data_IF_525900869683
#
_entry.id   IF_525900869683
#
_cell.length_a   1.000
_cell.length_b   1.000
_cell.length_c   1.000
_cell.angle_alpha   90.00
_cell.angle_beta   90.00
_cell.angle_gamma   90.00
#
_symmetry.space_group_name_H-M   'P 1'
#
loop_
_entity.id
_entity.type
_entity.pdbx_description
1 polymer ?
#
# COMPACT_ATOMS: atom_id res chain seq x y z
N UNK A 1 23.46 18.60 -8.62
CA UNK A 1 23.92 18.90 -7.31
C UNK A 1 25.15 18.81 -7.13
N UNK A 2 25.96 20.18 -6.48
CA UNK A 2 27.53 19.63 -5.85
C UNK A 2 27.17 19.11 -4.66
N UNK A 3 26.29 18.60 -3.52
CA UNK A 3 26.96 17.76 -2.27
C UNK A 3 26.87 16.14 -2.71
N UNK A 4 27.58 16.24 -2.10
CA UNK A 4 27.26 14.62 -1.48
C UNK A 4 25.84 14.17 -0.98
N UNK A 5 25.22 12.63 -1.44
CA UNK A 5 23.86 12.60 -1.03
C UNK A 5 24.25 11.13 0.20
N UNK A 6 24.07 11.41 1.25
CA UNK A 6 24.82 10.25 2.13
C UNK A 6 23.56 9.06 2.22
N UNK A 7 23.97 7.45 2.30
CA UNK A 7 22.86 6.77 2.37
C UNK A 7 22.05 6.76 1.99
N UNK A 8 21.74 7.51 0.80
CA UNK A 8 20.47 7.07 -0.24
C UNK A 8 19.84 5.80 0.09
N UNK A 9 18.35 5.70 -0.15
CA UNK A 9 17.49 4.80 -0.27
C UNK A 9 16.64 5.09 -0.93
N UNK A 10 16.24 4.33 -2.15
CA UNK A 10 15.39 3.96 -3.11
C UNK A 10 14.35 3.06 -2.44
N UNK A 11 12.53 4.19 -1.98
CA UNK A 11 11.82 3.66 -1.37
C UNK A 11 10.35 3.22 -2.16
N UNK A 12 10.10 1.90 -2.59
CA UNK A 12 8.86 1.96 -2.96
C UNK A 12 8.14 1.18 -2.32
N UNK A 13 6.42 1.82 -2.28
CA UNK A 13 5.52 1.20 -0.89
C UNK A 13 6.26 0.61 0.34
N UNK A 14 6.55 -0.66 0.93
CA UNK A 14 7.50 -1.49 1.91
C UNK A 14 8.63 -1.41 1.16
N UNK A 15 9.53 -1.64 0.19
CA UNK A 15 10.54 -2.11 -0.34
C UNK A 15 11.66 -1.05 -0.55
N UNK A 16 12.76 -1.32 0.28
CA UNK A 16 13.79 -0.36 0.55
C UNK A 16 15.53 -0.68 -0.09
N UNK A 17 16.07 -0.39 -0.56
CA UNK A 17 16.99 -0.60 -1.63
C UNK A 17 18.26 0.76 -0.81
N UNK A 18 19.16 0.59 -0.18
CA UNK A 18 20.11 1.12 0.60
C UNK A 18 21.60 1.13 -0.75
N UNK A 19 21.77 2.47 -0.49
CA UNK A 19 22.99 2.52 -1.94
C UNK A 19 24.43 2.68 -0.97
N UNK A 20 25.47 2.94 -1.37
CA UNK A 20 26.21 3.70 -0.62
C UNK A 20 26.35 5.26 -0.82
N UNK A 21 27.25 6.15 -0.06
CA UNK A 21 27.16 7.51 -0.36
C UNK A 21 27.41 8.13 -2.11
N UNK A 22 26.47 8.50 -2.51
CA UNK A 22 26.48 9.29 -3.84
C UNK A 22 27.34 10.71 -4.03
N UNK A 23 28.30 10.72 -4.53
CA UNK A 23 28.96 12.30 -4.91
C UNK A 23 28.10 12.52 -5.78
N UNK A 24 28.66 14.10 -6.40
CA UNK A 24 28.19 14.87 -6.95
C UNK A 24 27.94 14.40 -8.52
N UNK A 25 26.99 14.58 -9.32
CA UNK A 25 26.78 13.72 -10.68
C UNK A 25 26.71 11.98 -10.71
N UNK A 26 27.25 11.45 -9.58
CA UNK A 26 27.47 9.90 -9.47
C UNK A 26 25.72 9.25 -9.66
N UNK A 27 25.74 8.42 -10.71
CA UNK A 27 25.08 7.28 -10.62
C UNK A 27 25.62 6.22 -9.84
N UNK A 28 24.06 5.27 -10.02
CA UNK A 28 24.18 3.92 -9.15
C UNK A 28 22.78 3.26 -9.80
N UNK A 29 23.22 2.10 -10.08
CA UNK A 29 22.03 1.11 -10.22
C UNK A 29 21.86 0.24 -8.82
N UNK A 30 20.22 -0.31 -8.23
CA UNK A 30 20.25 -0.62 -7.59
C UNK A 30 18.95 -1.95 -8.19
N UNK A 31 19.62 -3.53 -7.76
CA UNK A 31 18.35 -4.56 -8.07
C UNK A 31 17.57 -4.41 -6.51
N UNK A 32 16.42 -4.38 -6.35
CA UNK A 32 15.54 -4.71 -5.07
C UNK A 32 14.47 -6.02 -5.57
N UNK A 33 14.60 -7.11 -4.66
CA UNK A 33 13.09 -7.75 -5.09
C UNK A 33 12.68 -7.13 -4.21
N UNK A 34 10.76 -6.76 -4.69
CA UNK A 34 9.90 -6.36 -4.16
C UNK A 34 9.27 -7.78 -2.83
N UNK A 35 9.37 -6.69 -2.13
CA UNK A 35 8.82 -7.24 -0.42
C UNK A 35 7.87 -6.79 0.06
N UNK A 36 6.68 -7.51 0.37
CA UNK A 36 5.76 -7.33 1.26
C UNK A 36 6.10 -6.67 2.43
N UNK A 37 5.53 -6.25 3.04
CA UNK A 37 5.36 -5.43 4.40
C UNK A 37 5.30 -6.70 5.38
N UNK A 38 6.44 -7.17 5.72
CA UNK A 38 7.07 -8.02 6.89
C UNK A 38 6.46 -7.77 8.48
N UNK A 39 5.81 -7.83 9.02
CA UNK A 39 4.86 -7.72 10.24
C UNK A 39 5.85 -7.41 11.21
N UNK A 40 6.12 -6.54 12.09
CA UNK A 40 7.68 -6.42 13.05
C UNK A 40 9.10 -5.65 12.46
N UNK A 41 9.11 -5.21 11.09
CA UNK A 41 9.90 -4.18 10.81
C UNK A 41 9.34 -3.43 10.21
N UNK A 42 9.95 -1.92 10.93
CA UNK A 42 10.01 -0.78 10.17
C UNK A 42 10.20 -0.32 9.16
N UNK A 43 10.18 0.74 8.16
CA UNK A 43 10.66 1.39 7.10
C UNK A 43 11.51 1.91 7.80
N UNK A 44 12.10 2.32 8.83
CA UNK A 44 13.30 3.09 9.48
C UNK A 44 14.14 1.95 9.71
N UNK A 45 13.85 1.09 10.10
CA UNK A 45 15.32 -0.11 10.06
C UNK A 45 15.69 -0.35 8.71
N UNK A 46 14.51 -0.87 7.82
CA UNK A 46 14.96 -0.97 6.74
C UNK A 46 15.93 0.30 6.07
N UNK A 47 15.36 1.61 6.21
CA UNK A 47 16.23 3.00 5.80
C UNK A 47 17.86 3.00 6.23
N UNK A 48 17.48 2.78 7.80
CA UNK A 48 18.67 3.51 8.50
C UNK A 48 19.33 2.65 8.74
N UNK A 49 18.76 1.18 9.57
CA UNK A 49 19.50 -0.16 9.73
C UNK A 49 18.74 -0.30 10.97
N UNK A 50 19.22 -1.44 11.47
CA UNK A 50 18.29 -1.72 13.32
C UNK A 50 19.35 -0.99 14.14
N UNK A 51 18.41 -0.81 14.94
CA UNK A 51 19.49 -0.40 16.08
C UNK A 51 19.91 -1.60 17.39
N UNK A 52 20.55 -2.33 16.51
CA UNK A 52 21.03 -3.26 17.66
C UNK A 52 21.82 -2.44 19.36
N UNK A 53 21.64 -2.57 20.44
CA UNK A 53 21.75 -2.43 21.61
C UNK A 53 22.93 -3.20 21.82
N UNK A 54 23.97 -4.05 21.20
CA UNK A 54 24.93 -4.85 20.75
C UNK A 54 26.43 -4.21 21.68
N UNK A 55 26.36 -3.96 23.02
CA UNK A 55 27.49 -3.89 24.31
C UNK A 55 26.94 -2.07 24.87
N UNK A 56 27.46 -1.51 25.71
CA UNK A 56 27.70 -0.78 26.85
C UNK A 56 27.63 0.42 25.89
N UNK A 57 26.34 1.31 25.90
CA UNK A 57 26.07 2.22 24.99
C UNK A 57 26.89 3.31 24.92
N UNK A 58 27.09 3.20 23.84
CA UNK A 58 28.43 4.25 23.68
C UNK A 58 27.90 5.48 22.62
N UNK A 59 27.03 6.64 23.33
CA UNK A 59 26.71 7.23 22.98
C UNK A 59 27.26 8.54 22.74
N UNK A 60 28.08 7.89 21.24
CA UNK A 60 28.45 8.79 20.37
C UNK A 60 27.93 9.35 19.43
N UNK A 61 28.18 10.81 18.28
CA UNK A 61 27.71 11.54 17.93
C UNK A 61 27.05 10.74 16.80
N UNK A 62 27.63 9.95 16.09
CA UNK A 62 26.85 9.10 14.91
C UNK A 62 26.05 8.17 15.81
N UNK A 63 25.88 7.30 16.64
CA UNK A 63 25.29 6.80 16.91
C UNK A 63 23.60 8.17 17.49
N UNK A 64 23.65 8.73 17.92
CA UNK A 64 23.09 10.23 17.78
C UNK A 64 22.31 10.75 16.74
N UNK A 65 23.60 10.37 15.22
CA UNK A 65 22.73 10.81 14.32
C UNK A 65 21.90 9.81 13.68
N UNK A 66 22.02 8.20 13.82
CA UNK A 66 21.08 7.43 13.21
C UNK A 66 20.03 7.05 14.24
N UNK A 67 20.21 7.63 15.18
CA UNK A 67 18.52 7.97 16.22
C UNK A 67 17.70 8.81 15.83
N UNK A 68 18.37 9.86 15.19
CA UNK A 68 17.59 11.21 14.71
C UNK A 68 17.32 11.01 13.43
N UNK A 69 18.17 9.90 12.81
CA UNK A 69 17.74 9.82 11.10
C UNK A 69 16.26 8.98 11.54
N UNK A 70 16.20 7.50 11.87
CA UNK A 70 15.13 6.77 12.40
C UNK A 70 13.96 7.60 12.85
N UNK A 71 14.01 8.31 13.91
CA UNK A 71 13.15 9.24 14.44
C UNK A 71 12.29 9.82 13.47
N UNK A 72 13.02 10.72 12.86
CA UNK A 72 12.55 11.71 11.52
C UNK A 72 11.78 10.64 10.61
N UNK A 73 12.28 9.24 10.13
CA UNK A 73 11.52 8.38 9.16
C UNK A 73 10.48 8.25 10.14
N UNK A 74 10.57 7.57 10.90
CA UNK A 74 9.71 6.83 11.99
C UNK A 74 8.04 7.97 12.03
N UNK A 75 8.74 9.66 11.93
CA UNK A 75 7.60 10.69 12.31
C UNK A 75 6.75 10.43 11.10
N UNK A 76 7.66 10.54 9.63
CA UNK A 76 7.06 10.52 7.85
C UNK A 76 6.29 8.98 8.01
N UNK A 77 6.21 8.36 8.93
CA UNK A 77 5.08 6.97 8.47
C UNK A 77 3.75 7.02 9.61
N UNK A 78 4.36 7.69 10.41
CA UNK A 78 3.17 7.75 11.58
C UNK A 78 2.10 8.44 11.04
N UNK A 79 0.70 7.63 11.58
CA UNK A 79 -0.81 8.11 11.33
C UNK A 79 -0.97 8.16 12.67
N UNK A 80 -1.45 9.63 13.08
CA UNK A 80 -2.53 9.66 14.72
C UNK A 80 -3.55 8.32 14.76
N UNK A 81 -4.20 8.13 13.84
CA UNK A 81 -5.25 6.83 14.40
C UNK A 81 -4.95 5.35 14.23
N UNK A 82 -3.73 4.78 13.82
CA UNK A 82 -3.39 3.64 13.74
C UNK A 82 -2.17 3.73 13.56
N UNK A 83 -0.92 4.67 14.31
CA UNK A 83 0.57 4.73 14.41
C UNK A 83 1.33 4.22 13.35
N UNK A 84 2.15 3.40 13.60
CA UNK A 84 3.15 3.47 12.17
C UNK A 84 2.51 2.41 11.18
N UNK A 85 2.42 3.06 10.15
CA UNK A 85 1.65 2.46 8.45
C UNK A 85 2.80 1.61 7.87
N UNK A 86 4.39 1.69 8.43
CA UNK A 86 5.19 0.86 7.72
C UNK A 86 4.80 1.54 6.12
N UNK A 87 4.62 2.51 5.82
CA UNK A 87 5.13 2.88 4.39
C UNK A 87 4.98 4.66 4.56
N UNK A 88 5.88 5.45 3.39
CA UNK A 88 5.67 6.53 3.14
C UNK A 88 4.25 6.85 2.54
N UNK A 89 3.67 8.38 3.10
CA UNK A 89 2.93 8.84 2.69
C UNK A 89 2.83 9.26 1.43
N UNK A 90 3.07 8.69 0.32
CA UNK A 90 3.49 9.44 -0.95
C UNK A 90 3.01 7.84 -1.84
N UNK A 91 2.27 8.54 -3.01
CA UNK A 91 1.93 8.37 -4.24
C UNK A 91 3.11 7.69 -5.49
N UNK A 92 4.34 6.47 -5.16
CA UNK A 92 5.06 6.16 -6.40
C UNK A 92 6.57 5.89 -5.25
N UNK A 93 7.38 6.09 -6.56
CA UNK A 93 8.88 5.81 -5.63
C UNK A 93 9.17 7.48 -4.74
N UNK A 94 10.12 6.74 -4.05
CA UNK A 94 10.74 7.99 -3.13
C UNK A 94 12.33 8.08 -2.96
N UNK A 95 13.17 8.76 -3.50
CA UNK A 95 14.59 8.88 -2.93
C UNK A 95 15.02 9.82 -1.64
N UNK A 96 14.96 9.22 -0.41
CA UNK A 96 15.61 9.42 0.84
C UNK A 96 17.18 9.56 0.23
N UNK A 97 17.77 10.48 0.87
CA UNK A 97 19.29 10.79 1.34
C UNK A 97 19.08 11.86 2.57
N UNK A 98 20.59 11.61 2.52
CA UNK A 98 21.12 12.38 3.90
C UNK A 98 22.46 13.17 3.71
N UNK A 99 22.29 14.51 4.31
CA UNK A 99 22.85 15.37 4.03
C UNK A 99 23.84 15.91 6.00
N UNK A 100 24.92 15.84 5.98
CA UNK A 100 25.79 16.36 6.80
C UNK A 100 25.99 17.99 6.64
N UNK A 101 25.08 18.48 6.19
CA UNK A 101 25.69 20.01 6.25
C UNK A 101 24.62 21.14 6.85
N UNK A 102 25.56 21.85 7.39
CA UNK A 102 24.98 23.06 8.40
C UNK A 102 24.13 23.61 7.83
N UNK A 103 22.86 23.53 8.28
CA UNK A 103 21.97 24.60 8.24
C UNK A 103 21.58 25.94 8.74
N UNK A 104 22.40 25.70 10.14
CA UNK A 104 22.44 26.81 10.89
C UNK A 104 23.57 26.87 12.05
N UNK A 105 24.44 27.98 11.15
CA UNK A 105 25.76 27.51 12.14
C UNK A 105 25.50 28.37 13.76
N UNK A 106 25.67 27.80 14.52
CA UNK A 106 25.45 28.15 16.17
C UNK A 106 26.92 27.94 16.66
N UNK A 107 27.07 29.18 17.52
CA UNK A 107 28.38 29.28 18.23
C UNK A 107 28.08 29.03 19.35
N UNK A 108 29.22 28.47 20.29
CA UNK A 108 28.60 28.73 21.94
C UNK A 108 30.21 29.07 22.72
N UNK A 109 30.32 29.49 22.66
CA UNK A 109 31.28 30.67 23.81
C UNK A 109 32.28 29.23 24.69
N UNK A 110 33.66 28.53 23.75
CA UNK A 110 34.59 28.20 24.73
C UNK A 110 34.04 26.12 24.61
N UNK A 111 32.71 26.01 23.37
CA UNK A 111 32.09 24.68 22.64
C UNK A 111 32.18 24.41 21.84
N UNK A 112 32.38 23.51 21.21
CA UNK A 112 31.99 23.15 19.50
C UNK A 112 30.50 22.31 20.11
N UNK A 113 29.48 23.19 19.08
CA UNK A 113 28.34 22.40 19.49
C UNK A 113 27.97 20.85 18.59
N UNK A 114 27.44 20.33 19.58
CA UNK A 114 27.44 18.85 18.96
C UNK A 114 26.23 18.80 17.72
N UNK A 115 26.66 18.44 16.49
CA UNK A 115 26.20 18.19 15.49
C UNK A 115 25.20 17.15 15.12
N UNK A 116 24.28 17.00 15.63
CA UNK A 116 23.48 15.78 15.58
C UNK A 116 22.65 16.36 14.51
N UNK A 117 22.12 16.98 13.97
CA UNK A 117 21.10 17.78 12.60
C UNK A 117 21.83 17.21 11.36
N UNK A 118 20.31 16.52 11.15
CA UNK A 118 20.20 15.78 9.93
C UNK A 118 19.77 16.69 8.78
N UNK A 119 19.88 16.97 7.34
CA UNK A 119 18.88 17.16 6.41
C UNK A 119 18.66 15.80 5.85
N UNK A 120 17.14 15.33 5.21
CA UNK A 120 16.96 14.70 5.47
C UNK A 120 16.21 15.41 3.29
N UNK A 121 16.99 14.67 2.65
CA UNK A 121 16.16 14.78 1.17
C UNK A 121 15.29 13.88 1.03
N UNK A 122 13.52 14.48 0.82
CA UNK A 122 12.77 13.62 0.64
C UNK A 122 12.16 13.89 -0.70
N UNK A 123 12.64 12.88 -1.75
CA UNK A 123 12.84 13.49 -2.99
C UNK A 123 11.39 12.27 -4.45
N UNK A 124 10.33 12.95 -4.22
CA UNK A 124 9.63 12.17 -4.94
C UNK A 124 9.66 12.03 -6.13
N UNK A 125 10.08 10.64 -7.34
CA UNK A 125 10.63 10.39 -8.55
C UNK A 125 9.06 9.99 -9.30
N UNK A 126 9.49 10.17 -10.37
CA UNK A 126 8.80 9.40 -11.42
C UNK A 126 9.33 8.02 -11.80
N UNK A 127 8.26 7.39 -11.89
CA UNK A 127 7.97 5.74 -11.75
C UNK A 127 8.10 5.35 -13.27
N UNK A 128 9.34 4.78 -13.86
CA UNK A 128 9.05 4.14 -15.03
C UNK A 128 8.58 2.37 -15.20
N UNK A 129 7.78 1.63 -15.23
CA UNK A 129 7.83 0.47 -15.25
C UNK A 129 7.10 -0.20 -16.46
N UNK A 130 8.11 -1.41 -16.89
CA UNK A 130 8.15 -1.86 -17.86
C UNK A 130 7.93 -3.53 -17.87
N UNK A 131 7.55 -4.29 -18.84
CA UNK A 131 7.42 -5.60 -18.65
C UNK A 131 5.56 -5.78 -18.25
N UNK A 132 5.71 -7.49 -18.07
CA UNK A 132 4.72 -7.82 -16.78
C UNK A 132 4.93 -7.71 -15.49
N UNK A 133 4.27 -6.57 -15.08
CA UNK A 133 4.18 -6.22 -13.53
C UNK A 133 2.71 -6.59 -12.82
N UNK A 134 2.79 -7.20 -11.50
CA UNK A 134 1.87 -7.42 -10.80
C UNK A 134 1.59 -6.24 -9.55
N UNK A 135 0.83 -5.48 -9.46
CA UNK A 135 0.24 -4.78 -8.49
C UNK A 135 -0.25 -5.18 -7.08
N UNK A 136 0.13 -5.09 -6.15
CA UNK A 136 -0.69 -5.67 -5.12
C UNK A 136 -0.50 -4.31 -3.55
N UNK A 137 -1.15 -4.98 -2.44
CA UNK A 137 -0.39 -4.20 -1.01
C UNK A 137 -0.06 -3.35 -1.31
N UNK A 138 0.96 -2.50 -0.64
CA UNK A 138 1.45 -1.22 -0.65
C UNK A 138 2.07 -1.09 -1.72
N UNK A 139 1.59 -1.39 -2.88
CA UNK A 139 2.00 -0.66 -4.68
C UNK A 139 0.43 -0.39 -4.74
N UNK A 140 -0.95 -0.80 -4.27
CA UNK A 140 -2.34 -0.47 -4.51
C UNK A 140 -2.61 0.52 -3.27
N UNK A 141 -3.17 1.75 -3.97
CA UNK A 141 -3.89 2.59 -2.91
C UNK A 141 -5.66 1.89 -3.01
N UNK A 142 -6.04 2.11 -2.13
CA UNK A 142 -7.42 2.22 -1.60
C UNK A 142 -7.67 3.35 -1.17
N UNK A 143 -8.82 4.08 -2.39
CA UNK A 143 -9.44 4.70 -1.81
C UNK A 143 -10.86 4.82 -1.84
N UNK A 144 -11.57 5.27 -0.75
CA UNK A 144 -13.00 5.23 -0.28
C UNK A 144 -13.98 6.33 -1.40
N UNK A 145 -14.78 6.10 -2.07
CA UNK A 145 -15.62 6.74 -3.46
C UNK A 145 -17.01 7.22 -2.52
N UNK A 146 -17.35 5.92 -2.05
CA UNK A 146 -18.83 6.62 -1.18
C UNK A 146 -18.84 5.49 -0.28
N UNK A 147 -19.87 5.57 0.79
CA UNK A 147 -19.64 4.90 1.67
C UNK A 147 -21.56 5.36 2.03
N UNK A 148 -22.48 4.19 1.78
CA UNK A 148 -24.02 4.42 2.27
C UNK A 148 -24.32 3.29 3.26
N UNK A 149 -23.66 3.06 4.18
CA UNK A 149 -24.00 2.32 5.37
C UNK A 149 -24.28 3.13 6.94
N UNK A 150 -25.00 2.26 7.60
CA UNK A 150 -24.92 3.21 9.03
C UNK A 150 -23.78 3.31 9.55
N UNK A 151 -22.69 2.83 9.46
CA UNK A 151 -21.34 2.80 10.35
C UNK A 151 -20.51 2.33 8.67
N UNK A 152 -19.21 2.88 9.37
CA UNK A 152 -18.37 2.34 8.24
C UNK A 152 -17.04 2.99 8.59
N UNK A 153 -16.14 1.92 8.58
CA UNK A 153 -14.61 2.47 9.29
C UNK A 153 -13.66 1.33 8.41
N UNK A 154 -12.91 1.78 8.10
CA UNK A 154 -11.76 1.07 7.28
C UNK A 154 -10.19 1.57 7.55
N UNK A 155 -9.37 0.69 8.13
CA UNK A 155 -7.89 0.75 8.29
C UNK A 155 -6.58 0.38 6.95
N UNK A 156 -5.67 0.24 6.99
CA UNK A 156 -5.14 -0.34 5.97
C UNK A 156 -5.54 -2.23 5.67
N UNK A 157 -5.37 -2.59 6.63
CA UNK A 157 -5.91 -4.40 5.84
C UNK A 157 -7.20 -4.58 6.45
N UNK A 158 -8.35 -3.80 7.33
CA UNK A 158 -9.40 -4.38 7.92
C UNK A 158 -10.79 -2.95 7.01
N UNK A 159 -11.73 -3.68 6.59
CA UNK A 159 -12.88 -2.50 5.95
C UNK A 159 -14.13 -3.43 7.06
N UNK A 160 -14.55 -2.71 7.32
CA UNK A 160 -16.08 -2.97 8.64
C UNK A 160 -17.04 -1.96 7.97
N UNK A 161 -18.73 -2.42 8.08
CA UNK A 161 -19.56 -1.35 7.42
C UNK A 161 -20.92 -2.04 8.02
N UNK A 162 -21.85 -1.36 8.21
CA UNK A 162 -23.80 -1.54 8.68
C UNK A 162 -24.05 -2.35 7.06
N UNK A 163 -25.35 -2.23 7.35
CA UNK A 163 -26.08 -2.63 6.25
C UNK A 163 -26.06 -1.56 5.17
N UNK A 164 -25.68 -2.01 3.92
CA UNK A 164 -25.41 -0.87 2.88
C UNK A 164 -24.64 -0.81 2.12
N UNK A 165 -23.84 -0.26 1.49
CA UNK A 165 -22.77 -0.29 0.45
C UNK A 165 -21.67 0.62 0.64
N UNK A 166 -20.29 0.09 -0.18
CA UNK A 166 -19.01 1.30 0.02
C UNK A 166 -18.72 0.73 -1.44
N UNK A 167 -18.07 1.73 -1.73
CA UNK A 167 -17.45 1.75 -3.54
C UNK A 167 -15.85 2.07 -2.82
N UNK A 168 -14.92 1.51 -3.25
CA UNK A 168 -13.40 1.73 -3.15
C UNK A 168 -12.83 1.87 -4.26
N UNK A 169 -11.63 2.39 -4.57
CA UNK A 169 -10.86 2.62 -5.83
C UNK A 169 -9.73 1.81 -5.53
N UNK A 170 -9.29 0.78 -6.28
CA UNK A 170 -8.22 0.75 -6.31
C UNK A 170 -6.57 0.79 -7.23
N UNK A 171 -6.14 1.91 -6.90
CA UNK A 171 -5.11 2.26 -8.08
C UNK A 171 -3.69 2.29 -7.36
N UNK A 172 -3.38 1.47 -8.63
CA UNK A 172 -1.68 1.51 -9.00
C UNK A 172 -0.45 2.64 -7.71
N UNK A 173 0.35 2.71 -7.55
CA UNK A 173 1.30 3.55 -7.23
C UNK A 173 1.82 4.65 -8.97
N UNK A 174 1.75 5.86 -8.18
CA UNK A 174 1.93 6.59 -10.08
C UNK A 174 2.81 6.03 -10.62
N UNK A 175 2.70 5.67 -11.98
CA UNK A 175 3.68 5.14 -12.91
C UNK A 175 3.32 5.81 -14.23
N UNK A 176 4.50 6.25 -14.78
CA UNK A 176 4.84 6.77 -15.98
C UNK A 176 4.36 5.12 -17.35
N UNK A 177 3.25 5.76 -18.28
CA UNK A 177 2.73 4.96 -19.17
C UNK A 177 1.45 4.72 -18.89
N UNK A 178 0.98 3.24 -19.65
CA UNK A 178 -0.52 2.64 -19.46
C UNK A 178 -0.20 0.93 -19.44
N UNK A 179 -1.28 0.32 -19.14
CA UNK A 179 -1.29 -0.53 -18.04
C UNK A 179 -2.50 -1.35 -19.31
N UNK A 180 -1.90 -2.39 -19.75
CA UNK A 180 -2.53 -3.95 -20.80
C UNK A 180 -2.98 -4.72 -19.76
N UNK A 181 -4.00 -4.61 -19.01
CA UNK A 181 -4.41 -5.30 -18.33
C UNK A 181 -4.92 -6.80 -18.26
N UNK A 182 -4.24 -8.07 -17.88
CA UNK A 182 -4.21 -9.18 -18.10
C UNK A 182 -4.32 -10.07 -16.49
N UNK A 183 -4.60 -9.77 -15.20
CA UNK A 183 -5.73 -10.12 -14.24
C UNK A 183 -5.99 -9.64 -13.46
N UNK A 184 -6.86 -9.35 -12.93
CA UNK A 184 -7.52 -8.68 -11.37
C UNK A 184 -8.36 -9.62 -10.78
N UNK A 185 -7.18 -9.81 -9.59
CA UNK A 185 -7.60 -10.67 -8.65
C UNK A 185 -7.89 -10.27 -7.40
N UNK A 186 -8.97 -10.78 -6.62
CA UNK A 186 -9.43 -10.87 -5.14
C UNK A 186 -9.61 -11.85 -4.19
N UNK A 187 -9.57 -11.39 -3.04
CA UNK A 187 -9.15 -12.18 -2.01
C UNK A 187 -9.92 -11.44 -0.70
N UNK A 188 -11.00 -12.43 0.68
CA UNK A 188 -11.53 -11.88 1.50
C UNK A 188 -11.44 -12.64 2.52
N UNK A 189 -11.11 -12.61 3.75
CA UNK A 189 -10.22 -13.16 4.72
C UNK A 189 -9.36 -14.33 4.38
N UNK A 190 -8.42 -13.85 3.63
CA UNK A 190 -7.70 -15.09 3.03
C UNK A 190 -6.05 -15.12 3.71
N UNK A 191 -6.18 -14.24 4.92
CA UNK A 191 -4.85 -14.42 5.83
C UNK A 191 -3.84 -14.67 5.52
N UNK A 192 -3.46 -14.02 4.39
CA UNK A 192 -2.41 -14.93 3.23
C UNK A 192 -0.96 -14.60 4.17
N UNK A 193 -0.81 -16.02 4.74
CA UNK A 193 0.61 -16.35 4.98
C UNK A 193 1.25 -16.04 3.92
N UNK A 194 2.83 -15.15 3.93
CA UNK A 194 3.70 -15.31 3.42
C UNK A 194 4.22 -16.58 2.69
N UNK A 195 3.72 -17.14 1.27
CA UNK A 195 4.01 -18.62 0.73
C UNK A 195 3.42 -19.32 0.16
N UNK A 196 2.10 -18.94 0.68
CA UNK A 196 0.66 -19.69 -0.19
C UNK A 196 0.57 -19.33 -0.95
N UNK A 197 0.68 -19.40 -2.39
CA UNK A 197 0.13 -18.84 -3.36
C UNK A 197 -1.14 -19.54 -3.75
N UNK A 198 -2.61 -19.38 -3.45
CA UNK A 198 -3.47 -19.84 -4.02
C UNK A 198 -3.91 -19.32 -5.61
N UNK A 199 -4.38 -20.82 -6.30
CA UNK A 199 -4.18 -20.27 -7.73
C UNK A 199 -5.29 -19.98 -8.13
N UNK A 200 -5.95 -18.52 -8.40
CA UNK A 200 -7.15 -18.11 -8.19
C UNK A 200 -8.48 -18.83 -9.48
N UNK A 201 -9.38 -18.92 -8.30
CA UNK A 201 -10.72 -19.40 -9.37
C UNK A 201 -10.92 -18.36 -9.65
N UNK A 202 -11.24 -18.70 -11.51
CA UNK A 202 -11.71 -17.78 -12.39
C UNK A 202 -13.58 -17.57 -11.93
N UNK A 203 -13.65 -16.08 -12.20
CA UNK A 203 -15.28 -16.13 -11.47
C UNK A 203 -15.59 -15.25 -12.92
N UNK A 204 -16.87 -15.27 -13.50
CA UNK A 204 -17.86 -14.28 -14.49
C UNK A 204 -18.42 -13.40 -13.65
N UNK A 205 -18.77 -12.38 -13.51
CA UNK A 205 -19.82 -11.78 -13.24
C UNK A 205 -21.02 -12.39 -13.09
N UNK A 206 -22.47 -12.30 -12.49
CA UNK A 206 -23.65 -12.48 -12.84
C UNK A 206 -24.13 -11.51 -14.21
N UNK A 207 -25.14 -12.41 -14.68
CA UNK A 207 -25.53 -11.59 -15.70
C UNK A 207 -26.54 -10.48 -15.40
N UNK A 208 -27.40 -10.90 -14.37
CA UNK A 208 -27.79 -9.48 -13.29
C UNK A 208 -27.55 -9.21 -12.33
N UNK A 209 -27.47 -8.43 -11.66
CA UNK A 209 -27.71 -7.68 -9.77
C UNK A 209 -29.01 -8.65 -9.62
N UNK A 210 -28.67 -9.39 -8.40
CA UNK A 210 -29.91 -9.92 -7.76
C UNK A 210 -30.91 -8.93 -6.96
N UNK A 211 -32.31 -9.27 -7.02
CA UNK A 211 -32.93 -8.00 -6.55
C UNK A 211 -32.11 -8.10 -4.74
N UNK A 212 -32.26 -6.94 -4.12
CA UNK A 212 -31.87 -6.48 -2.30
C UNK A 212 -32.89 -7.73 -2.07
N UNK A 213 -32.01 -8.34 -0.85
CA UNK A 213 -32.77 -9.60 -0.12
C UNK A 213 -34.23 -8.12 0.83
N UNK A 214 -35.21 -9.11 1.05
CA UNK A 214 -36.42 -9.00 1.27
C UNK A 214 -36.55 -9.27 2.77
N UNK A 215 -36.15 -8.53 3.89
CA UNK A 215 -36.28 -8.48 5.16
C UNK A 215 -37.62 -8.82 5.97
N UNK A 216 -38.66 -8.53 5.43
CA UNK A 216 -40.29 -9.28 5.96
C UNK A 216 -40.05 -10.63 5.18
N UNK A 217 -39.41 -11.59 4.23
CA UNK A 217 -40.07 -12.51 3.80
C UNK A 217 -38.91 -13.42 4.85
N UNK A 218 -38.23 -13.35 5.89
CA UNK A 218 -37.90 -13.58 6.42
C UNK A 218 -36.09 -14.39 5.87
N UNK A 219 -36.03 -14.89 4.61
CA UNK A 219 -35.08 -15.56 3.69
C UNK A 219 -33.43 -14.73 4.12
N UNK A 220 -33.57 -13.50 4.46
CA UNK A 220 -32.37 -12.60 4.94
C UNK A 220 -31.12 -12.92 5.94
N UNK A 221 -31.43 -14.13 6.61
CA UNK A 221 -30.82 -14.04 7.87
C UNK A 221 -29.90 -15.30 8.00
N UNK A 222 -30.59 -16.54 7.04
CA UNK A 222 -29.80 -17.73 6.85
C UNK A 222 -29.02 -17.59 6.09
N UNK A 223 -27.49 -18.02 7.48
CA UNK A 223 -26.35 -18.52 6.63
C UNK A 223 -24.97 -17.08 6.48
N UNK A 224 -25.54 -15.77 7.19
CA UNK A 224 -24.32 -14.68 6.78
C UNK A 224 -22.97 -15.46 7.37
N UNK A 225 -21.95 -15.19 6.61
CA UNK A 225 -20.68 -15.93 6.81
C UNK A 225 -19.60 -15.07 7.07
N UNK A 226 -20.01 -13.83 7.29
CA UNK A 226 -19.22 -12.93 7.48
C UNK A 226 -18.47 -12.06 6.01
N UNK A 227 -19.27 -12.68 4.93
CA UNK A 227 -18.46 -12.18 3.80
C UNK A 227 -19.53 -11.23 2.72
N UNK A 228 -18.94 -10.06 2.49
CA UNK A 228 -19.99 -8.85 1.61
C UNK A 228 -19.91 -9.33 0.43
N UNK A 229 -21.02 -9.16 -0.29
CA UNK A 229 -21.35 -9.69 -1.99
C UNK A 229 -20.40 -7.97 -2.54
N UNK A 230 -19.86 -8.63 -3.76
CA UNK A 230 -19.12 -7.94 -4.58
C UNK A 230 -19.19 -7.67 -5.95
N UNK A 231 -18.94 -6.00 -6.47
CA UNK A 231 -19.65 -5.44 -7.45
C UNK A 231 -18.27 -5.26 -7.91
N UNK A 232 -18.06 -5.21 -9.14
CA UNK A 232 -16.74 -4.83 -10.02
C UNK A 232 -17.81 -3.60 -11.47
N UNK A 233 -16.80 -2.68 -11.38
CA UNK A 233 -17.11 -1.63 -12.36
C UNK A 233 -16.74 -2.00 -13.63
N UNK A 234 -18.11 -1.85 -14.28
CA UNK A 234 -17.60 -2.69 -16.18
C UNK A 234 -17.61 -1.06 -16.35
N UNK A 235 -16.53 -0.96 -17.42
CA UNK A 235 -15.84 0.51 -17.98
C UNK A 235 -16.27 0.75 -19.53
N UNK A 236 -16.83 -0.46 -20.04
CA UNK A 236 -17.30 -0.78 -21.21
C UNK A 236 -18.73 -0.42 -21.23
N UNK A 237 -19.48 -1.38 -20.26
CA UNK A 237 -21.22 -0.52 -19.93
C UNK A 237 -21.72 0.15 -18.89
N UNK A 238 -20.36 1.13 -18.54
CA UNK A 238 -20.70 1.83 -17.26
C UNK A 238 -21.51 1.41 -16.10
N UNK A 239 -21.38 0.43 -16.01
CA UNK A 239 -22.51 0.19 -14.74
C UNK A 239 -21.59 -1.02 -13.99
N UNK A 240 -22.40 -1.52 -12.85
CA UNK A 240 -22.33 -2.18 -11.68
C UNK A 240 -22.34 -3.59 -12.53
N UNK A 241 -21.29 -4.41 -11.89
CA UNK A 241 -21.79 -5.96 -12.04
C UNK A 241 -21.34 -6.82 -10.94
N UNK A 242 -22.54 -7.95 -10.47
CA UNK A 242 -22.56 -8.60 -9.47
C UNK A 242 -21.29 -9.87 -9.64
N UNK A 243 -20.74 -10.28 -8.86
CA UNK A 243 -20.15 -11.45 -8.76
C UNK A 243 -20.47 -12.40 -7.71
N UNK A 244 -20.05 -14.01 -8.48
CA UNK A 244 -20.68 -14.84 -7.26
C UNK A 244 -20.65 -14.56 -5.97
N UNK A 245 -21.30 -14.58 -5.14
CA UNK A 245 -21.06 -14.91 -3.65
C UNK A 245 -19.63 -15.53 -2.93
N UNK A 246 -18.44 -14.79 -2.72
CA UNK A 246 -17.58 -14.99 -2.63
C UNK A 246 -17.35 -15.88 -1.40
N UNK A 247 -16.33 -16.86 -1.54
CA UNK A 247 -16.16 -17.29 -0.05
C UNK A 247 -15.04 -17.14 0.81
N UNK A 248 -14.55 -17.10 1.84
CA UNK A 248 -13.75 -16.38 2.58
C UNK A 248 -13.02 -17.08 2.67
N UNK A 249 -11.52 -16.78 2.36
CA UNK A 249 -9.78 -18.29 2.56
C UNK A 249 -9.70 -18.58 0.99
N UNK A 250 -10.69 -18.04 -0.03
CA UNK A 250 -10.22 -18.31 -0.64
C UNK A 250 -9.89 -17.05 -1.78
N UNK A 251 -9.63 -17.24 -3.12
CA UNK A 251 -8.59 -16.43 -4.06
C UNK A 251 -9.49 -16.76 -5.47
N UNK A 252 -9.93 -15.13 -6.15
CA UNK A 252 -10.83 -15.44 -7.43
C UNK A 252 -10.15 -14.59 -8.31
N UNK A 253 -10.33 -14.73 -9.60
CA UNK A 253 -9.79 -13.87 -10.55
C UNK A 253 -11.22 -13.30 -11.59
N UNK A 254 -11.30 -12.57 -11.59
CA UNK A 254 -12.41 -11.79 -12.28
C UNK A 254 -12.12 -12.34 -14.32
N UNK A 255 -13.11 -12.87 -14.66
CA UNK A 255 -13.09 -12.67 -16.16
C UNK A 255 -12.70 -11.43 -16.81
N UNK A 256 -12.11 -11.44 -18.31
CA UNK A 256 -12.09 -10.25 -18.78
C UNK A 256 -11.66 -8.87 -18.26
N UNK A 257 -10.57 -9.17 -17.37
CA UNK A 257 -9.76 -7.77 -16.65
C UNK A 257 -10.18 -6.71 -17.32
N UNK A 258 -9.83 -6.49 -18.31
CA UNK A 258 -9.46 -5.20 -18.90
C UNK A 258 -10.98 -4.67 -19.57
N UNK A 259 -11.91 -4.91 -19.20
CA UNK A 259 -13.59 -4.18 -18.86
C UNK A 259 -13.02 -3.95 -17.58
N UNK A 260 -12.66 -3.88 -16.65
CA UNK A 260 -12.98 -3.63 -15.54
C UNK A 260 -11.67 -2.78 -14.28
N UNK A 261 -10.72 -2.71 -14.98
CA UNK A 261 -9.19 -1.92 -14.97
C UNK A 261 -9.26 -0.86 -16.17
N UNK A 262 -9.18 -0.03 -15.64
CA UNK A 262 -8.55 1.41 -16.34
C UNK A 262 -7.39 1.57 -17.24
N UNK A 263 -7.20 1.13 -18.24
CA UNK A 263 -5.89 1.23 -19.02
C UNK A 263 -4.78 2.02 -19.00
N UNK A 264 -5.02 3.43 -18.10
CA UNK A 264 -4.32 4.78 -18.18
C UNK A 264 -3.94 4.79 -16.89
N UNK A 265 -4.59 4.14 -16.13
CA UNK A 265 -4.26 4.49 -14.73
C UNK A 265 -4.25 2.75 -13.73
N UNK A 266 -4.88 2.06 -14.51
CA UNK A 266 -4.96 0.82 -13.48
C UNK A 266 -5.68 0.59 -12.74
N UNK A 267 -6.24 1.52 -12.64
CA UNK A 267 -7.74 1.88 -11.42
C UNK A 267 -8.24 0.76 -11.61
N UNK A 268 -9.24 -0.03 -11.05
CA UNK A 268 -10.14 -0.88 -10.61
C UNK A 268 -11.11 -0.76 -9.59
N UNK A 269 -12.44 -0.28 -9.75
CA UNK A 269 -13.52 -0.04 -9.11
C UNK A 269 -13.95 -1.00 -8.41
N UNK A 270 -14.48 -0.95 -6.98
CA UNK A 270 -14.99 -2.73 -6.40
C UNK A 270 -16.16 -1.78 -5.26
N UNK A 271 -17.03 -2.53 -5.34
CA UNK A 271 -18.31 -2.22 -4.10
C UNK A 271 -18.48 -3.47 -3.52
N UNK A 272 -18.86 -3.13 -2.42
CA UNK A 272 -19.07 -3.92 -1.21
C UNK A 272 -20.51 -4.02 -0.88
N UNK A 273 -21.20 -4.94 -1.01
CA UNK A 273 -22.81 -4.61 -0.52
C UNK A 273 -22.77 -5.47 0.49
N UNK A 274 -23.44 -4.91 1.96
CA UNK A 274 -24.01 -6.03 3.10
C UNK A 274 -25.33 -5.89 3.19
N UNK A 275 -26.34 -6.64 2.80
CA UNK A 275 -28.23 -6.56 3.11
C UNK A 275 -28.38 -7.54 4.13
N UNK A 276 -27.69 -8.53 4.61
CA UNK A 276 -27.52 -9.51 5.60
C UNK A 276 -27.26 -9.34 7.20
N UNK A 277 -26.53 -8.15 7.36
CA UNK A 277 -26.15 -8.32 8.59
C UNK A 277 -26.49 -6.53 9.21
N UNK A 278 -26.30 -6.25 10.18
CA UNK A 278 -26.01 -5.34 10.99
C UNK A 278 -24.95 -4.59 11.20
N UNK A 279 -23.71 -5.74 11.04
CA UNK A 279 -22.19 -5.33 10.52
C UNK A 279 -21.31 -6.81 10.12
N UNK A 280 -20.41 -6.24 8.85
CA UNK A 280 -19.49 -7.08 8.47
C UNK A 280 -18.69 -6.66 8.81
N UNK A 281 -17.25 -7.12 9.16
CA UNK A 281 -15.93 -6.44 9.23
C UNK A 281 -15.08 -7.62 8.17
N UNK A 282 -13.86 -7.60 7.21
CA UNK A 282 -13.59 -8.35 6.81
C UNK A 282 -11.94 -7.59 6.06
N UNK A 283 -11.02 -8.42 5.89
CA UNK A 283 -9.96 -8.16 4.95
C UNK A 283 -10.11 -8.67 3.77
N UNK A 284 -9.73 -7.61 2.75
CA UNK A 284 -9.86 -7.90 1.35
C UNK A 284 -8.37 -7.62 0.83
N UNK A 285 -7.70 -8.35 -0.03
CA UNK A 285 -6.57 -8.59 -1.10
C UNK A 285 -7.24 -7.98 -2.23
N UNK A 286 -6.62 -7.16 -2.93
CA UNK A 286 -6.85 -7.09 -4.34
C UNK A 286 -5.40 -7.00 -5.28
N UNK A 287 -5.35 -7.89 -6.34
CA UNK A 287 -3.63 -7.74 -7.22
C UNK A 287 -4.41 -7.33 -8.89
N UNK A 288 -3.26 -6.57 -9.18
CA UNK A 288 -4.33 -6.09 -11.05
C UNK A 288 -2.48 -6.20 -11.36
N UNK A 289 -2.73 -7.34 -12.38
CA UNK A 289 -1.28 -7.51 -13.26
C UNK A 289 -2.08 -6.99 -14.61
N UNK A 290 -0.83 -6.67 -15.36
CA UNK A 290 -0.70 -6.65 -16.71
C UNK A 290 0.30 -6.18 -17.64
N UNK A 291 0.47 -6.30 -18.78
CA UNK A 291 1.77 -5.64 -19.34
C UNK A 291 2.18 -4.13 -19.60
N UNK A 292 3.05 -3.48 -19.47
CA UNK A 292 3.39 -2.24 -18.76
C UNK A 292 3.64 -1.25 -20.50
N UNK A 293 3.03 -0.52 -20.87
CA UNK A 293 3.68 -0.13 -22.60
C UNK A 293 3.76 1.43 -21.95
#
# INVERSE_FOLDING_TARGET
STQTLLKPAVVLGGTVASLADLGPGQTATVDAALQPFALGQSISDKIVGRQFFEGPPKFDEDSARQFARRTIVDQLTYDPNFGSTGQLPVNGAVILAWSDQTLVPVEIAGQAPKRTGNILFFLPTALVVRGTTTFRNDLLTSTVISADSGNFNKDPYSISFGKGKVELSYRPIAFDGTIAPTQLTFAINSGEQPGLTIDPVEVKPLDQIPPPCDEAAGSCQIGFDGVPELEVYDLTAATWRRLPHPQGGKRYAVAEPQRYVDPASGTARIRFVNERSDGVGFQFDVTISGDMK
#
